data_IF_684069912275
#
_entry.id   IF_684069912275
#
_cell.length_a   1.000
_cell.length_b   1.000
_cell.length_c   1.000
_cell.angle_alpha   90.00
_cell.angle_beta   90.00
_cell.angle_gamma   90.00
#
_symmetry.space_group_name_H-M   'P 1'
#
loop_
_entity.id
_entity.type
_entity.pdbx_description
1 polymer ?
#
# COMPACT_ATOMS: atom_id res chain seq x y z
N UNK A 1 10.75 38.47 -0.83
CA UNK A 1 11.06 37.02 -1.84
C UNK A 1 11.71 37.47 -2.76
N UNK A 2 12.22 36.87 -3.53
CA UNK A 2 12.71 36.53 -4.83
C UNK A 2 13.42 35.51 -5.19
N UNK A 3 12.57 34.32 -6.09
CA UNK A 3 13.31 33.38 -6.81
C UNK A 3 14.24 33.51 -7.59
N UNK A 4 15.61 33.41 -7.44
CA UNK A 4 16.71 33.36 -8.17
C UNK A 4 17.22 31.96 -8.64
N UNK A 5 17.28 31.56 -9.93
CA UNK A 5 17.65 29.77 -9.99
C UNK A 5 17.01 28.74 -9.12
N UNK A 6 16.30 28.83 -9.09
CA UNK A 6 15.33 27.60 -7.72
C UNK A 6 15.75 28.07 -6.47
N UNK A 7 16.05 29.13 -6.16
CA UNK A 7 16.36 29.63 -4.31
C UNK A 7 15.43 30.80 -3.99
N UNK A 8 14.68 30.45 -2.98
CA UNK A 8 13.77 31.17 -2.55
C UNK A 8 14.99 32.20 -1.17
N UNK A 9 15.36 33.69 -1.70
CA UNK A 9 16.24 34.22 -1.28
C UNK A 9 15.12 35.25 -0.34
N UNK A 10 15.43 35.03 0.88
CA UNK A 10 14.70 36.12 2.09
C UNK A 10 16.10 37.25 2.13
N UNK A 11 15.83 38.32 1.23
CA UNK A 11 16.44 39.11 1.20
C UNK A 11 16.15 40.35 2.01
N UNK A 12 16.61 40.12 3.94
CA UNK A 12 16.86 41.43 4.42
C UNK A 12 18.11 42.06 4.53
N UNK A 13 19.46 40.92 3.96
CA UNK A 13 20.82 41.06 4.29
C UNK A 13 21.14 39.53 4.04
N UNK A 14 21.93 39.31 3.45
CA UNK A 14 22.83 38.43 3.30
C UNK A 14 23.30 37.80 4.64
N UNK A 15 24.11 38.96 5.56
CA UNK A 15 23.91 38.34 6.82
C UNK A 15 23.06 37.82 7.99
N UNK A 16 21.66 37.69 7.22
CA UNK A 16 20.67 37.48 7.95
C UNK A 16 19.78 36.23 7.34
N UNK A 17 20.54 35.43 6.82
CA UNK A 17 19.92 34.37 6.07
C UNK A 17 19.51 33.48 6.97
N UNK A 18 18.37 33.04 7.20
CA UNK A 18 18.20 32.10 7.97
C UNK A 18 18.29 30.52 7.52
N UNK A 19 18.74 30.50 6.11
CA UNK A 19 18.91 29.53 5.12
C UNK A 19 18.57 29.33 3.82
N UNK A 20 18.79 28.68 2.94
CA UNK A 20 18.92 28.68 1.99
C UNK A 20 17.85 26.84 1.10
N UNK A 21 16.79 27.49 0.87
CA UNK A 21 15.71 26.44 0.26
C UNK A 21 15.65 26.20 -1.09
N UNK A 22 16.12 24.77 -1.29
CA UNK A 22 16.22 24.20 -3.47
C UNK A 22 14.93 23.43 -3.56
N UNK A 23 14.87 23.20 -4.83
CA UNK A 23 14.18 21.87 -5.37
C UNK A 23 14.88 20.99 -4.95
N UNK A 24 14.32 19.71 -5.61
CA UNK A 24 15.73 18.30 -5.08
C UNK A 24 16.40 18.25 -6.12
N UNK A 25 16.69 18.69 -7.41
CA UNK A 25 18.04 18.30 -8.26
C UNK A 25 18.28 20.09 -8.29
N UNK A 26 18.26 20.89 -7.54
CA UNK A 26 18.90 22.16 -7.42
C UNK A 26 18.92 22.82 -9.18
N UNK A 27 17.75 22.39 -10.18
CA UNK A 27 17.73 23.30 -11.42
C UNK A 27 16.68 23.88 -10.87
N UNK A 28 16.58 25.30 -11.81
CA UNK A 28 15.61 26.29 -11.89
C UNK A 28 14.65 25.61 -12.83
N UNK A 29 13.18 26.15 -12.32
CA UNK A 29 11.97 25.16 -12.84
C UNK A 29 11.20 26.74 -13.49
N UNK A 30 12.27 27.80 -13.68
CA UNK A 30 11.43 29.12 -13.96
C UNK A 30 10.64 29.78 -13.46
N UNK A 31 9.60 30.32 -14.23
CA UNK A 31 7.81 30.71 -13.88
C UNK A 31 7.37 29.65 -14.41
N UNK A 32 6.34 29.09 -12.96
CA UNK A 32 5.60 28.56 -12.81
C UNK A 32 4.34 28.71 -12.33
N UNK A 33 3.20 27.94 -12.77
CA UNK A 33 1.85 27.96 -11.86
C UNK A 33 2.14 27.21 -10.62
N UNK A 34 1.16 27.43 -10.02
CA UNK A 34 0.81 26.54 -8.99
C UNK A 34 0.77 25.26 -9.40
N UNK A 35 0.09 24.43 -10.02
CA UNK A 35 -0.23 23.56 -10.28
C UNK A 35 0.91 22.99 -10.92
N UNK A 36 1.49 23.29 -11.61
CA UNK A 36 2.73 22.88 -12.21
C UNK A 36 3.98 22.88 -11.34
N UNK A 37 4.34 23.51 -10.46
CA UNK A 37 4.57 23.52 -8.78
C UNK A 37 4.48 22.06 -8.41
N UNK A 38 3.42 21.71 -8.07
CA UNK A 38 3.14 20.90 -7.11
C UNK A 38 3.20 19.85 -8.70
N UNK A 39 2.72 19.77 -9.60
CA UNK A 39 3.31 18.38 -10.04
C UNK A 39 4.94 18.12 -10.51
N UNK A 40 5.56 19.07 -10.27
CA UNK A 40 6.96 18.84 -10.13
C UNK A 40 7.34 18.68 -9.02
N UNK A 41 6.89 18.50 -7.91
CA UNK A 41 7.14 18.57 -6.10
C UNK A 41 8.06 19.62 -5.86
N UNK A 42 8.02 21.01 -6.24
CA UNK A 42 8.53 22.17 -6.07
C UNK A 42 8.14 22.36 -4.64
N UNK A 43 9.73 22.61 -3.87
CA UNK A 43 10.06 22.82 -2.60
C UNK A 43 9.76 24.33 -2.74
N UNK A 44 9.85 25.30 -3.51
CA UNK A 44 10.17 26.21 -3.61
C UNK A 44 8.65 27.25 -3.74
N UNK A 45 7.75 26.00 -4.87
CA UNK A 45 6.08 26.76 -4.66
C UNK A 45 5.41 26.83 -3.29
N UNK A 46 5.94 25.52 -2.52
CA UNK A 46 5.11 25.24 -1.37
C UNK A 46 5.41 26.29 0.34
N UNK A 47 7.13 26.78 -0.38
CA UNK A 47 7.41 27.85 0.31
C UNK A 47 6.98 29.27 0.39
N UNK A 48 7.03 29.43 -1.18
CA UNK A 48 5.80 30.56 -1.60
C UNK A 48 4.85 30.52 -0.92
N UNK A 49 3.90 29.58 -0.95
CA UNK A 49 2.49 29.43 -0.45
C UNK A 49 2.43 30.17 0.58
N UNK A 50 3.29 29.17 1.68
CA UNK A 50 3.30 29.40 3.10
C UNK A 50 3.96 30.63 3.73
N UNK A 51 4.98 31.46 2.46
CA UNK A 51 5.49 32.16 2.84
C UNK A 51 4.33 33.86 2.89
N UNK A 52 3.50 33.97 1.95
CA UNK A 52 2.72 34.78 1.78
C UNK A 52 1.29 34.73 1.71
N UNK A 53 0.97 33.45 1.80
CA UNK A 53 -0.78 32.87 1.48
C UNK A 53 -1.13 31.94 2.78
N UNK A 54 -0.29 31.48 3.65
CA UNK A 54 -0.91 30.97 4.37
C UNK A 54 0.09 30.80 6.10
N UNK A 55 -0.43 31.55 7.02
CA UNK A 55 0.04 31.71 8.35
C UNK A 55 0.44 30.36 8.94
N UNK A 56 1.61 29.99 9.89
CA UNK A 56 2.36 29.25 10.52
C UNK A 56 1.26 28.34 11.45
N UNK A 57 0.56 29.48 11.78
CA UNK A 57 -0.60 29.13 12.99
C UNK A 57 -1.68 28.04 12.07
N UNK A 58 -2.39 28.73 11.35
CA UNK A 58 -3.54 28.28 10.25
C UNK A 58 -2.30 26.47 9.88
N UNK A 59 -1.23 26.82 9.35
CA UNK A 59 -0.77 25.36 9.09
C UNK A 59 -0.44 24.66 10.00
N UNK A 60 -0.18 24.90 11.27
CA UNK A 60 -0.14 24.13 12.28
C UNK A 60 -1.51 23.00 12.18
N UNK A 61 -2.74 24.33 12.49
CA UNK A 61 -3.62 23.52 12.56
C UNK A 61 -4.24 22.73 11.70
N UNK A 62 -3.65 22.54 10.82
CA UNK A 62 -4.31 21.60 9.64
C UNK A 62 -2.95 20.05 9.66
N UNK A 63 -2.12 20.15 10.41
CA UNK A 63 -1.24 19.38 10.85
C UNK A 63 -1.65 18.52 12.04
N UNK A 64 -2.70 19.25 12.34
CA UNK A 64 -3.49 18.68 13.85
C UNK A 64 -4.90 18.19 13.39
N UNK A 65 -5.63 18.66 12.16
CA UNK A 65 -6.28 18.72 12.10
C UNK A 65 -6.15 16.63 10.83
N UNK A 66 -5.02 17.26 10.86
CA UNK A 66 -4.63 15.39 9.69
C UNK A 66 -4.35 14.75 10.42
N UNK A 67 -4.65 14.87 12.00
CA UNK A 67 -3.65 13.72 12.49
C UNK A 67 -2.36 13.51 13.17
N UNK A 68 -1.59 14.02 12.40
CA UNK A 68 -0.08 13.74 12.33
C UNK A 68 1.28 13.70 13.46
N UNK A 69 0.39 14.31 14.35
CA UNK A 69 0.99 14.50 15.58
C UNK A 69 0.59 13.52 17.06
N UNK A 70 -0.84 12.49 16.33
CA UNK A 70 -1.34 11.94 17.11
C UNK A 70 -1.39 10.49 16.57
N UNK A 71 -0.78 9.08 17.51
CA UNK A 71 -1.05 7.62 16.83
C UNK A 71 -2.12 7.28 16.62
N UNK A 72 -2.28 7.02 15.68
CA UNK A 72 -3.84 6.36 14.78
C UNK A 72 -4.45 5.26 15.77
N UNK A 73 -5.72 5.54 16.00
CA UNK A 73 -6.33 4.47 16.39
C UNK A 73 -6.83 3.57 15.96
N UNK A 74 -6.26 2.90 15.94
CA UNK A 74 -6.72 1.54 15.27
C UNK A 74 -6.35 0.09 16.05
N UNK A 75 -7.22 -0.89 15.98
CA UNK A 75 -7.55 -1.81 16.91
C UNK A 75 -6.10 -3.12 16.42
N UNK A 76 -5.68 -3.80 17.34
CA UNK A 76 -4.34 -4.42 17.22
C UNK A 76 -3.43 -4.41 16.45
N UNK A 77 -3.05 -3.07 16.21
CA UNK A 77 -1.94 -2.34 15.73
C UNK A 77 -1.50 -1.60 16.76
N UNK A 78 -0.29 -1.95 17.40
CA UNK A 78 0.40 -0.22 18.01
C UNK A 78 1.56 0.34 17.16
N UNK A 79 1.04 1.45 17.48
CA UNK A 79 1.53 2.78 16.98
C UNK A 79 1.95 3.39 17.28
N UNK A 80 2.33 5.05 16.83
CA UNK A 80 3.07 5.39 17.71
C UNK A 80 3.02 7.10 16.69
N UNK A 81 3.38 8.10 17.38
CA UNK A 81 2.71 9.32 17.02
C UNK A 81 4.17 9.90 15.95
N UNK A 82 4.08 10.65 15.39
CA UNK A 82 4.51 11.45 14.31
C UNK A 82 5.28 12.55 15.47
N UNK A 83 6.58 13.41 15.27
CA UNK A 83 6.80 14.49 15.77
C UNK A 83 7.21 15.48 14.54
N UNK A 84 7.27 16.86 14.94
CA UNK A 84 7.61 18.19 14.11
C UNK A 84 8.45 19.25 14.77
N UNK A 85 9.58 19.38 14.30
CA UNK A 85 9.69 20.82 14.56
C UNK A 85 9.66 21.76 14.08
N UNK A 86 9.10 22.71 15.06
CA UNK A 86 8.44 23.95 14.42
C UNK A 86 8.54 25.15 14.98
N UNK A 87 10.00 24.97 15.46
CA UNK A 87 10.19 26.68 16.39
C UNK A 87 10.75 27.81 15.62
N UNK A 88 11.20 27.24 14.52
CA UNK A 88 12.35 28.32 13.73
C UNK A 88 11.59 28.07 12.62
N UNK A 89 11.87 29.60 11.73
CA UNK A 89 11.15 30.22 10.34
C UNK A 89 11.23 29.10 9.22
N UNK A 90 13.05 28.74 9.10
CA UNK A 90 12.72 27.67 8.58
C UNK A 90 12.09 26.21 8.63
N UNK A 91 12.01 25.57 9.46
CA UNK A 91 11.80 24.77 10.09
C UNK A 91 10.11 24.86 9.95
N UNK A 92 9.19 25.74 10.16
CA UNK A 92 8.26 26.18 9.85
C UNK A 92 7.91 26.03 8.11
N UNK A 93 8.72 26.27 7.08
CA UNK A 93 8.61 26.22 5.76
C UNK A 93 8.99 24.62 5.30
N UNK A 94 9.72 24.17 5.73
CA UNK A 94 11.00 22.67 5.50
C UNK A 94 9.48 21.93 6.00
N UNK A 95 8.71 21.98 6.94
CA UNK A 95 7.75 20.80 7.12
C UNK A 95 7.25 20.64 5.85
N UNK A 96 6.61 21.84 5.49
CA UNK A 96 5.35 22.07 3.90
C UNK A 96 6.00 21.20 2.94
N UNK A 97 7.33 20.64 2.62
CA UNK A 97 7.72 19.85 1.81
C UNK A 97 8.16 18.44 2.45
N UNK A 98 8.06 18.05 3.45
CA UNK A 98 7.95 17.30 4.74
C UNK A 98 9.49 16.66 4.76
N UNK A 99 9.87 17.95 5.70
CA UNK A 99 11.42 18.02 6.22
C UNK A 99 10.78 18.59 7.50
N UNK A 100 11.62 18.29 8.61
CA UNK A 100 11.50 18.41 10.04
C UNK A 100 10.60 18.31 10.71
N UNK A 101 9.63 17.64 9.70
CA UNK A 101 8.50 16.02 10.05
C UNK A 101 8.58 15.05 10.51
N UNK A 102 8.60 14.05 10.96
CA UNK A 102 8.29 12.46 11.01
C UNK A 102 7.03 12.00 11.15
N UNK A 103 6.51 11.09 10.13
CA UNK A 103 4.92 10.81 10.23
C UNK A 103 4.82 9.58 9.97
N UNK A 104 4.77 8.42 10.26
CA UNK A 104 4.01 6.98 10.16
C UNK A 104 3.52 6.99 8.85
N UNK A 105 3.34 5.18 8.53
CA UNK A 105 2.58 4.92 7.36
C UNK A 105 1.61 5.07 7.63
N UNK A 106 1.02 4.64 8.55
CA UNK A 106 -0.78 4.83 9.23
C UNK A 106 -1.47 6.15 9.26
N UNK A 107 -0.39 7.40 9.79
CA UNK A 107 -0.77 8.39 9.94
C UNK A 107 -0.79 9.07 8.16
N UNK A 108 -0.08 8.82 7.53
CA UNK A 108 -0.22 8.75 5.90
C UNK A 108 -1.31 8.06 5.40
N UNK A 109 -1.77 7.21 5.79
CA UNK A 109 -2.58 6.60 5.00
C UNK A 109 -4.15 7.14 5.50
N UNK A 110 -3.97 7.72 6.90
CA UNK A 110 -5.29 7.59 7.35
C UNK A 110 -5.67 9.30 6.90
N UNK A 111 -4.61 9.87 6.92
CA UNK A 111 -4.68 11.47 6.27
C UNK A 111 -5.16 11.59 4.46
N UNK A 112 -4.60 10.81 4.01
CA UNK A 112 -4.65 10.94 2.43
C UNK A 112 -6.54 10.15 2.57
N UNK A 113 -6.69 9.21 3.00
CA UNK A 113 -8.51 8.89 2.93
C UNK A 113 -9.07 10.46 2.94
N UNK A 114 -9.16 11.53 3.43
CA UNK A 114 -9.59 12.66 3.49
C UNK A 114 -9.00 13.23 2.30
N UNK A 115 -7.98 13.15 1.24
CA UNK A 115 -8.14 13.65 0.31
C UNK A 115 -8.64 12.77 -1.13
N UNK A 116 -9.10 11.40 -0.84
CA UNK A 116 -10.04 10.29 -1.52
C UNK A 116 -11.20 9.97 -1.05
N UNK A 117 -11.70 10.60 -0.19
CA UNK A 117 -13.02 10.31 0.45
C UNK A 117 -13.80 11.56 0.72
N UNK A 118 -13.86 12.46 -0.34
CA UNK A 118 -14.83 13.84 -0.34
C UNK A 118 -14.14 14.49 0.97
N UNK A 119 -13.45 14.60 1.82
CA UNK A 119 -13.10 15.38 2.70
C UNK A 119 -13.22 14.53 4.09
N UNK A 120 -13.75 13.38 4.17
CA UNK A 120 -13.60 12.62 5.21
C UNK A 120 -12.54 12.02 5.46
N UNK A 121 -11.87 12.06 6.82
CA UNK A 121 -10.75 11.24 7.20
C UNK A 121 -11.51 10.19 7.86
N UNK A 122 -10.83 8.65 7.27
CA UNK A 122 -11.56 7.52 7.90
C UNK A 122 -10.24 6.92 8.86
N UNK A 123 -10.79 6.32 10.08
CA UNK A 123 -10.21 5.20 10.64
C UNK A 123 -9.33 3.81 10.13
N UNK A 124 -8.19 3.59 9.78
CA UNK A 124 -7.79 2.70 9.23
C UNK A 124 -7.68 1.44 10.16
N UNK A 125 -8.51 -0.08 9.63
CA UNK A 125 -8.46 -0.77 10.70
C UNK A 125 -7.90 -2.00 9.99
N UNK A 126 -7.49 -3.45 10.15
CA UNK A 126 -6.81 -4.27 9.98
C UNK A 126 -7.77 -5.84 9.85
N UNK A 127 -8.61 -5.77 10.72
CA UNK A 127 -9.62 -6.68 11.20
C UNK A 127 -10.95 -5.99 11.50
N UNK A 128 -11.35 -7.36 9.95
CA UNK A 128 -13.19 -6.94 9.50
C UNK A 128 -13.59 -7.77 10.93
N UNK A 129 -13.80 -8.78 11.25
CA UNK A 129 -14.28 -9.21 12.21
C UNK A 129 -13.79 -10.37 13.11
N UNK A 130 -14.29 -10.56 14.46
CA UNK A 130 -13.81 -12.02 15.53
C UNK A 130 -14.87 -12.38 15.31
N UNK A 131 -14.38 -13.85 14.82
CA UNK A 131 -15.32 -15.08 15.37
C UNK A 131 -15.34 -16.29 16.15
N UNK A 132 -16.50 -16.50 16.60
CA UNK A 132 -16.19 -18.05 17.16
C UNK A 132 -15.12 -18.85 16.71
N UNK A 133 -14.36 -19.42 16.83
CA UNK A 133 -13.66 -20.84 16.01
C UNK A 133 -14.58 -22.20 15.70
N UNK A 134 -15.32 -22.27 16.48
CA UNK A 134 -16.42 -23.82 16.41
C UNK A 134 -17.77 -23.10 16.13
N UNK A 135 -18.33 -22.25 16.02
CA UNK A 135 -19.62 -22.08 15.86
C UNK A 135 -19.90 -21.14 14.36
N UNK A 136 -18.68 -20.45 14.34
CA UNK A 136 -18.38 -19.52 13.23
C UNK A 136 -19.31 -18.01 13.47
N UNK A 137 -20.18 -17.95 14.50
CA UNK A 137 -20.84 -17.02 14.58
C UNK A 137 -19.81 -15.97 15.03
N UNK A 138 -20.24 -14.04 14.77
CA UNK A 138 -19.73 -13.37 14.53
C UNK A 138 -19.66 -12.94 16.10
N UNK A 139 -18.16 -12.39 16.77
CA UNK A 139 -18.56 -11.95 18.02
C UNK A 139 -18.27 -10.54 17.96
N UNK A 140 -17.53 -9.88 17.36
CA UNK A 140 -17.78 -8.65 16.79
C UNK A 140 -17.13 -8.25 15.47
N UNK A 141 -17.97 -7.15 14.91
CA UNK A 141 -17.81 -6.71 13.71
C UNK A 141 -17.36 -5.63 13.40
N UNK A 142 -15.85 -5.15 13.05
CA UNK A 142 -15.72 -3.52 12.70
C UNK A 142 -16.45 -3.24 11.48
N UNK A 143 -16.74 -1.70 11.48
CA UNK A 143 -17.00 -0.77 10.61
C UNK A 143 -16.40 0.26 10.23
N UNK A 144 -16.23 0.92 8.81
CA UNK A 144 -15.82 2.11 8.40
C UNK A 144 -16.02 3.10 9.32
N UNK A 145 -15.16 4.09 9.98
CA UNK A 145 -15.31 5.22 11.21
C UNK A 145 -14.50 6.18 9.96
N UNK A 146 -15.55 7.22 10.69
CA UNK A 146 -14.62 8.90 10.66
C UNK A 146 -14.54 9.43 11.36
N UNK A 147 -12.83 9.77 11.29
CA UNK A 147 -12.29 10.23 12.71
C UNK A 147 -12.18 12.29 12.47
N UNK A 148 -12.85 12.53 11.43
CA UNK A 148 -13.04 13.76 10.90
C UNK A 148 -12.84 14.16 9.60
N UNK A 149 -13.16 15.89 9.62
CA UNK A 149 -13.42 16.36 7.74
C UNK A 149 -12.27 17.33 7.77
N UNK A 150 -11.09 17.12 7.66
CA UNK A 150 -10.14 18.19 7.93
C UNK A 150 -10.36 19.47 6.89
N UNK A 151 -10.99 18.78 5.55
CA UNK A 151 -10.79 19.69 4.15
C UNK A 151 -12.54 19.57 3.79
N UNK A 152 -12.85 20.51 2.85
CA UNK A 152 -13.98 20.37 1.99
C UNK A 152 -13.81 18.90 0.61
N UNK A 153 -15.12 18.77 0.58
CA UNK A 153 -15.41 18.34 -0.73
C UNK A 153 -14.25 18.82 -2.31
N UNK A 154 -15.00 19.73 -2.22
CA UNK A 154 -14.27 20.70 -3.44
C UNK A 154 -12.76 21.07 -3.33
N UNK A 155 -12.11 20.95 -1.98
CA UNK A 155 -10.74 21.16 -2.02
C UNK A 155 -10.23 19.47 -2.05
N UNK A 156 -10.83 18.34 -1.64
CA UNK A 156 -10.16 17.13 -2.07
C UNK A 156 -10.15 16.65 -3.33
N UNK A 157 -11.36 17.15 -4.25
CA UNK A 157 -11.48 17.27 -5.55
C UNK A 157 -10.40 18.09 -6.21
N UNK A 158 -10.06 19.12 -6.02
CA UNK A 158 -8.94 19.69 -6.60
C UNK A 158 -7.62 19.39 -6.14
N UNK A 159 -7.47 18.73 -5.19
CA UNK A 159 -6.11 17.90 -4.81
C UNK A 159 -5.56 16.71 -5.64
N UNK A 160 -7.02 16.01 -5.73
CA UNK A 160 -7.28 14.99 -6.51
C UNK A 160 -6.49 15.46 -8.36
N UNK A 161 -7.25 16.49 -8.35
CA UNK A 161 -7.02 17.04 -9.95
C UNK A 161 -5.46 17.39 -10.26
N UNK A 162 -4.92 17.96 -8.50
CA UNK A 162 -3.36 18.24 -8.70
C UNK A 162 -2.34 17.16 -8.94
N UNK A 163 -3.04 15.97 -8.29
CA UNK A 163 -2.59 15.06 -8.24
C UNK A 163 -2.38 13.61 -9.93
N UNK A 164 -3.40 13.94 -10.38
CA UNK A 164 -3.37 13.79 -11.54
C UNK A 164 -2.49 14.33 -12.66
N UNK A 165 -1.99 15.35 -12.71
CA UNK A 165 -0.82 16.12 -13.25
C UNK A 165 0.45 15.86 -12.71
N UNK A 166 0.53 15.54 -11.52
CA UNK A 166 1.87 14.49 -11.22
C UNK A 166 2.34 13.63 -12.16
N UNK A 167 0.91 12.55 -12.72
CA UNK A 167 1.03 11.10 -13.30
C UNK A 167 1.01 11.86 -14.46
N UNK A 168 0.58 12.49 -14.74
CA UNK A 168 -0.02 12.67 -16.35
C UNK A 168 0.69 14.21 -17.43
N UNK A 169 1.36 15.04 -16.67
CA UNK A 169 2.22 16.18 -16.88
C UNK A 169 3.41 15.63 -18.09
N UNK A 170 3.74 16.24 -18.74
CA UNK A 170 5.13 15.76 -19.03
C UNK A 170 6.17 15.95 -17.97
N UNK A 171 6.12 17.09 -17.58
CA UNK A 171 7.53 16.98 -16.42
C UNK A 171 6.44 16.89 -14.83
N UNK A 172 5.58 15.77 -14.73
CA UNK A 172 5.02 15.59 -13.39
C UNK A 172 6.08 14.42 -12.96
N UNK A 173 6.73 14.44 -11.33
CA UNK A 173 7.76 13.94 -10.89
C UNK A 173 6.45 12.08 -10.74
N UNK A 174 5.29 12.12 -11.44
CA UNK A 174 4.89 10.43 -11.13
C UNK A 174 4.74 9.92 -12.29
N UNK A 175 5.12 10.12 -13.28
CA UNK A 175 4.87 9.61 -15.01
C UNK A 175 4.89 8.23 -14.84
N UNK A 176 6.19 7.42 -14.12
CA UNK A 176 6.39 5.95 -13.90
C UNK A 176 5.55 5.51 -13.55
N UNK A 177 4.53 5.87 -12.37
CA UNK A 177 2.92 5.47 -11.92
C UNK A 177 1.50 5.25 -12.53
N UNK A 178 1.74 5.72 -14.12
CA UNK A 178 1.46 5.58 -15.17
C UNK A 178 0.78 4.64 -15.36
N UNK A 179 -0.72 3.90 -15.12
CA UNK A 179 -1.09 3.04 -16.12
C UNK A 179 -1.82 2.84 -17.41
N UNK A 180 -1.90 1.59 -17.70
CA UNK A 180 -2.36 1.77 -19.31
C UNK A 180 -3.99 1.62 -19.52
N UNK A 181 -4.34 0.93 -18.27
CA UNK A 181 -5.38 0.08 -18.06
C UNK A 181 -6.89 1.00 -17.19
N UNK A 182 -5.93 1.59 -16.42
CA UNK A 182 -6.79 2.57 -15.05
C UNK A 182 -5.76 4.26 -15.34
N UNK A 183 -6.68 5.22 -14.99
CA UNK A 183 -6.47 6.16 -14.88
C UNK A 183 -5.71 6.80 -12.94
N UNK A 184 -4.51 6.64 -12.74
CA UNK A 184 -3.84 6.52 -11.39
C UNK A 184 -3.76 8.12 -11.06
N UNK A 185 -3.89 8.47 -10.24
CA UNK A 185 -3.50 9.62 -8.76
C UNK A 185 -2.64 9.58 -8.38
N UNK A 186 -1.44 10.60 -7.77
CA UNK A 186 -0.26 10.05 -7.28
C UNK A 186 0.71 11.16 -6.43
N UNK A 187 0.95 11.21 -5.59
CA UNK A 187 2.29 11.73 -5.05
C UNK A 187 3.62 11.44 -4.70
N UNK A 188 4.62 11.94 -5.34
CA UNK A 188 5.58 11.34 -5.07
C UNK A 188 6.04 11.75 -3.77
N UNK A 189 7.52 11.32 -2.88
CA UNK A 189 8.13 12.42 -1.81
C UNK A 189 9.43 11.58 -2.02
N UNK A 190 10.47 12.39 -1.76
CA UNK A 190 11.71 11.83 -1.51
C UNK A 190 12.25 12.99 -0.31
N UNK A 191 12.84 12.29 0.92
CA UNK A 191 13.17 13.12 2.07
C UNK A 191 15.07 12.71 2.25
N UNK A 192 15.54 13.72 2.57
CA UNK A 192 16.65 13.32 3.23
C UNK A 192 16.31 12.18 4.77
N UNK A 193 16.93 11.39 5.22
CA UNK A 193 17.24 11.05 6.13
C UNK A 193 17.90 11.63 7.17
N UNK A 194 17.88 12.64 8.30
CA UNK A 194 18.25 13.23 9.25
C UNK A 194 18.65 12.28 10.31
N UNK A 195 19.99 12.43 10.52
CA UNK A 195 20.77 12.19 12.09
C UNK A 195 20.77 13.51 12.92
N UNK A 196 21.50 12.86 14.64
CA UNK A 196 22.08 13.78 15.25
C UNK A 196 22.98 14.91 15.20
N UNK A 197 23.88 14.34 13.17
CA UNK A 197 24.57 15.71 12.87
C UNK A 197 24.11 16.58 11.51
N UNK A 198 22.93 15.76 11.48
CA UNK A 198 22.60 16.48 10.41
C UNK A 198 21.99 15.48 8.99
N UNK A 199 22.23 15.58 7.89
CA UNK A 199 21.43 14.87 7.05
C UNK A 199 22.65 13.36 6.58
N UNK A 200 22.25 12.65 6.31
CA UNK A 200 22.78 11.49 5.80
C UNK A 200 23.32 11.64 4.05
N UNK A 201 24.52 11.41 4.12
CA UNK A 201 24.81 11.57 2.14
C UNK A 201 24.45 10.34 1.42
N UNK A 202 23.72 10.68 0.82
CA UNK A 202 23.50 9.33 -0.38
C UNK A 202 22.62 8.45 0.14
N UNK A 203 21.45 8.85 0.89
CA UNK A 203 20.64 8.17 1.22
C UNK A 203 19.23 8.80 1.87
N UNK A 204 18.20 8.19 1.09
CA UNK A 204 17.04 8.89 1.19
C UNK A 204 15.80 8.39 1.70
N UNK A 205 15.04 8.73 1.99
CA UNK A 205 13.25 7.94 1.70
C UNK A 205 12.31 8.63 1.01
N UNK A 206 12.46 7.60 0.16
CA UNK A 206 11.55 7.28 -1.72
C UNK A 206 9.85 7.29 -0.99
N UNK A 207 9.14 7.85 -1.64
CA UNK A 207 7.68 7.62 -1.22
C UNK A 207 6.82 7.66 -2.23
N UNK A 208 5.83 7.16 -2.27
CA UNK A 208 4.71 7.47 -3.10
C UNK A 208 3.24 7.02 -2.70
N UNK A 209 2.25 8.25 -2.66
CA UNK A 209 0.98 7.61 -2.02
C UNK A 209 0.23 8.00 -3.44
N UNK A 210 -0.62 6.64 -4.04
CA UNK A 210 -1.19 6.65 -5.05
C UNK A 210 -2.77 6.04 -5.17
N UNK A 211 -3.60 6.47 -6.06
CA UNK A 211 -4.87 6.18 -5.68
C UNK A 211 -5.91 5.59 -7.22
N UNK A 212 -6.26 4.86 -7.39
CA UNK A 212 -7.20 4.21 -8.61
C UNK A 212 -8.28 4.30 -8.25
N UNK A 213 -9.59 4.13 -9.04
CA UNK A 213 -9.16 4.88 -10.69
C UNK A 213 -9.38 6.27 -10.02
N UNK A 214 -8.98 7.07 -10.68
CA UNK A 214 -9.03 8.14 -10.53
C UNK A 214 -9.81 9.36 -9.70
N UNK A 215 -11.26 9.57 -10.27
CA UNK A 215 -12.48 9.96 -10.53
C UNK A 215 -12.76 9.61 -9.35
N UNK A 216 -13.03 8.39 -8.95
CA UNK A 216 -13.61 7.92 -7.81
C UNK A 216 -12.28 6.89 -6.95
N UNK A 217 -12.08 6.95 -6.52
CA UNK A 217 -10.52 5.95 -5.71
C UNK A 217 -11.20 4.73 -4.77
N UNK A 218 -10.79 3.53 -5.26
CA UNK A 218 -10.89 2.48 -4.55
C UNK A 218 -9.99 1.72 -3.94
N UNK A 219 -8.99 2.02 -4.22
CA UNK A 219 -7.73 1.60 -3.76
C UNK A 219 -6.69 3.19 -3.60
N UNK A 220 -6.08 2.84 -2.31
CA UNK A 220 -5.15 3.62 -2.50
C UNK A 220 -3.42 2.90 -1.95
N UNK A 221 -2.45 3.71 -2.41
CA UNK A 221 -1.68 2.69 -1.89
C UNK A 221 -0.08 3.62 -1.71
N UNK A 222 0.24 3.74 -0.33
CA UNK A 222 1.19 4.17 0.10
C UNK A 222 2.31 3.25 -0.24
N UNK A 223 3.86 3.57 -0.24
CA UNK A 223 4.68 2.89 -0.73
C UNK A 223 6.09 3.83 -0.20
N UNK A 224 6.50 2.80 0.16
CA UNK A 224 8.29 4.22 0.71
C UNK A 224 9.24 3.10 1.49
N UNK A 225 10.15 2.94 0.81
CA UNK A 225 11.88 2.74 1.28
C UNK A 225 13.01 3.80 1.35
N UNK A 226 13.78 3.03 2.10
CA UNK A 226 15.08 3.82 2.15
C UNK A 226 15.91 2.92 1.24
N UNK A 227 16.52 3.79 0.24
CA UNK A 227 17.27 3.13 -0.85
C UNK A 227 18.92 4.35 -0.65
N UNK A 228 19.95 3.92 -1.45
CA UNK A 228 20.99 4.72 -1.87
C UNK A 228 20.72 5.26 -2.89
N UNK A 229 20.26 4.79 -4.29
CA UNK A 229 19.95 5.39 -5.50
C UNK A 229 18.75 5.90 -5.95
N UNK A 230 18.31 7.14 -6.61
CA UNK A 230 16.90 7.57 -7.01
C UNK A 230 16.51 6.65 -8.09
N UNK A 231 17.43 5.50 -8.69
CA UNK A 231 17.03 4.90 -10.09
C UNK A 231 16.06 3.35 -9.73
N UNK A 232 16.29 3.04 -8.39
CA UNK A 232 16.15 1.93 -8.15
C UNK A 232 14.72 1.70 -7.53
N UNK A 233 13.70 2.55 -7.80
CA UNK A 233 12.49 2.37 -7.15
C UNK A 233 11.94 1.80 -7.85
N UNK A 234 11.37 0.27 -7.37
CA UNK A 234 10.52 -0.76 -8.25
C UNK A 234 9.46 -0.24 -8.98
N UNK A 235 9.17 0.42 -9.58
CA UNK A 235 7.61 0.38 -10.20
C UNK A 235 7.31 -0.33 -10.76
N UNK A 236 7.30 -0.94 -11.13
CA UNK A 236 6.56 -2.52 -11.86
C UNK A 236 6.19 -3.35 -10.74
N UNK A 237 6.48 -3.65 -9.67
CA UNK A 237 6.34 -4.08 -8.51
C UNK A 237 4.77 -2.88 -7.64
N UNK A 238 4.80 -1.71 -8.09
CA UNK A 238 3.73 -1.21 -7.48
C UNK A 238 2.75 -1.09 -8.40
N UNK A 239 2.73 -0.98 -9.66
CA UNK A 239 1.90 -1.51 -10.64
C UNK A 239 0.67 -2.42 -10.38
N UNK A 240 1.42 -3.39 -10.61
CA UNK A 240 1.18 -5.02 -10.31
C UNK A 240 0.29 -5.18 -8.70
N UNK A 241 1.02 -5.02 -7.92
CA UNK A 241 0.41 -4.72 -6.73
C UNK A 241 -0.83 -3.53 -6.70
N UNK A 242 -0.68 -2.54 -7.42
CA UNK A 242 -2.23 -2.06 -7.73
C UNK A 242 -3.16 -2.57 -8.67
N UNK A 243 -2.72 -2.90 -9.55
CA UNK A 243 -3.24 -3.60 -10.15
C UNK A 243 -4.29 -5.01 -9.92
N UNK A 244 -3.52 -5.55 -9.53
CA UNK A 244 -3.91 -6.82 -8.39
C UNK A 244 -5.72 -6.49 -7.28
N UNK A 245 -5.22 -5.27 -6.83
CA UNK A 245 -5.74 -4.93 -5.83
C UNK A 245 -6.97 -4.41 -6.03
N UNK A 246 -7.20 -3.67 -7.62
CA UNK A 246 -8.13 -3.25 -8.39
C UNK A 246 -8.92 -4.35 -8.87
N UNK A 247 -8.29 -5.32 -9.22
CA UNK A 247 -9.21 -6.53 -9.69
C UNK A 247 -10.15 -7.52 -8.28
N UNK A 248 -9.08 -7.76 -7.15
CA UNK A 248 -9.56 -8.10 -6.50
C UNK A 248 -11.09 -7.10 -5.86
N UNK A 249 -10.58 -5.73 -6.47
CA UNK A 249 -12.28 -4.95 -6.16
C UNK A 249 -13.35 -5.06 -7.14
N UNK A 250 -13.00 -5.91 -8.56
CA UNK A 250 -14.15 -6.08 -9.73
C UNK A 250 -13.58 -5.29 -10.14
N UNK A 251 -12.63 -3.98 -10.05
CA UNK A 251 -12.48 -3.19 -11.18
C UNK A 251 -11.66 -3.69 -12.16
N UNK A 252 -12.00 -3.99 -13.41
CA UNK A 252 -11.27 -3.93 -14.76
C UNK A 252 -11.08 -2.59 -15.21
N UNK A 253 -9.54 -2.88 -15.80
CA UNK A 253 -9.37 -1.55 -17.03
C UNK A 253 -10.03 -1.69 -18.11
N UNK A 254 -10.59 -0.94 -18.53
CA UNK A 254 -10.81 -0.77 -19.45
C UNK A 254 -9.76 -0.78 -20.60
N UNK A 255 -9.75 -2.03 -21.24
CA UNK A 255 -8.52 -1.84 -22.15
C UNK A 255 -9.40 -1.45 -23.45
N UNK A 256 -9.16 -0.48 -24.23
CA UNK A 256 -9.52 -0.58 -25.37
C UNK A 256 -8.50 -0.26 -26.90
N UNK A 257 -7.64 -1.11 -25.94
CA UNK A 257 -6.85 -1.73 -27.01
C UNK A 257 -6.52 -3.06 -27.80
N UNK A 258 -6.97 -2.99 -28.31
CA UNK A 258 -7.34 -4.51 -29.48
C UNK A 258 -5.99 -5.27 -29.83
N UNK A 259 -4.44 -4.23 -29.72
CA UNK A 259 -2.95 -4.59 -30.25
C UNK A 259 -1.97 -4.30 -29.30
N UNK A 260 -2.28 -4.77 -28.06
CA UNK A 260 -1.16 -4.38 -26.88
C UNK A 260 -0.83 -6.44 -26.93
N UNK A 261 0.14 -6.45 -27.85
CA UNK A 261 0.72 -8.13 -27.21
C UNK A 261 1.88 -8.50 -25.91
N UNK A 262 0.92 -7.46 -25.04
CA UNK A 262 1.63 -7.55 -23.77
C UNK A 262 0.68 -8.70 -22.97
N UNK A 263 1.41 -9.69 -22.36
CA UNK A 263 0.90 -10.88 -21.30
C UNK A 263 -0.36 -10.07 -20.25
N UNK A 264 -1.47 -9.35 -20.96
CA UNK A 264 -2.37 -9.71 -19.79
C UNK A 264 -2.76 -11.20 -18.78
N UNK A 265 -2.04 -10.81 -17.44
CA UNK A 265 -2.21 -11.95 -16.75
C UNK A 265 -4.29 -11.88 -16.71
N UNK A 266 -4.82 -12.90 -17.80
CA UNK A 266 -6.38 -12.79 -17.79
C UNK A 266 -6.48 -13.64 -16.54
N UNK A 267 -6.00 -13.54 -15.38
CA UNK A 267 -6.98 -13.87 -13.95
C UNK A 267 -8.58 -14.06 -14.32
N UNK A 268 -9.11 -15.47 -14.38
CA UNK A 268 -10.60 -15.62 -14.70
C UNK A 268 -10.91 -15.95 -13.31
N UNK A 269 -11.90 -14.95 -12.70
CA UNK A 269 -12.98 -15.03 -11.45
C UNK A 269 -13.72 -16.57 -11.26
N UNK A 270 -13.62 -16.84 -10.41
CA UNK A 270 -14.59 -18.10 -10.16
C UNK A 270 -15.66 -18.21 -8.97
N UNK A 271 -16.44 -18.64 -8.20
CA UNK A 271 -16.98 -18.91 -6.89
C UNK A 271 -16.55 -19.96 -6.31
N UNK A 272 -16.06 -20.03 -5.15
CA UNK A 272 -15.40 -21.61 -4.89
C UNK A 272 -16.73 -22.07 -4.69
N UNK A 273 -16.64 -23.55 -5.47
CA UNK A 273 -18.15 -24.24 -4.74
C UNK A 273 -17.78 -25.10 -3.19
N UNK A 274 -18.90 -25.19 -2.17
CA UNK A 274 -19.57 -25.80 -1.51
C UNK A 274 -18.70 -27.35 -1.45
N UNK A 275 -17.68 -27.91 -1.16
CA UNK A 275 -17.10 -28.92 -1.45
C UNK A 275 -17.02 -30.07 0.04
N UNK A 276 -17.06 -29.07 1.57
CA UNK A 276 -17.44 -30.35 2.38
C UNK A 276 -18.60 -31.43 2.67
N UNK A 277 -18.36 -32.23 2.84
CA UNK A 277 -19.52 -33.66 2.89
C UNK A 277 -19.53 -33.73 1.66
N UNK A 278 -18.51 -33.64 0.81
CA UNK A 278 -18.43 -34.35 -0.51
C UNK A 278 -17.42 -35.24 -0.76
N UNK A 279 -17.43 -35.83 -1.69
CA UNK A 279 -16.20 -37.12 -2.25
C UNK A 279 -14.85 -36.45 -3.16
N UNK A 280 -13.97 -36.54 -2.65
CA UNK A 280 -12.83 -36.10 -3.72
C UNK A 280 -13.23 -35.83 -5.12
N UNK A 281 -13.80 -36.89 -5.63
CA UNK A 281 -13.77 -37.05 -6.91
C UNK A 281 -15.02 -35.67 -7.49
N UNK A 282 -16.00 -35.65 -6.51
CA UNK A 282 -17.14 -34.89 -6.82
C UNK A 282 -16.35 -33.58 -6.99
N UNK A 283 -15.54 -33.12 -5.92
CA UNK A 283 -14.97 -32.04 -5.71
C UNK A 283 -13.58 -31.46 -7.15
N UNK A 284 -12.89 -32.59 -7.55
CA UNK A 284 -12.27 -32.94 -8.90
C UNK A 284 -13.30 -32.52 -9.73
N UNK A 285 -14.20 -33.13 -9.91
CA UNK A 285 -15.46 -32.68 -11.11
C UNK A 285 -15.56 -31.19 -10.81
N UNK A 286 -15.99 -30.64 -10.12
CA UNK A 286 -16.46 -29.34 -9.80
C UNK A 286 -15.74 -28.21 -9.72
N UNK A 287 -14.44 -28.81 -9.75
CA UNK A 287 -13.44 -27.77 -9.48
C UNK A 287 -12.28 -27.73 -11.57
N UNK A 288 -12.79 -28.75 -12.08
CA UNK A 288 -11.88 -29.24 -13.21
C UNK A 288 -12.25 -28.05 -14.61
N UNK A 289 -13.01 -27.18 -14.42
CA UNK A 289 -13.30 -26.07 -15.20
C UNK A 289 -12.46 -24.89 -14.80
N UNK A 290 -12.25 -24.70 -13.59
CA UNK A 290 -11.46 -23.39 -12.76
C UNK A 290 -9.71 -23.79 -13.24
N UNK A 291 -8.95 -22.96 -13.49
CA UNK A 291 -7.73 -22.95 -13.72
C UNK A 291 -7.45 -22.61 -12.36
N UNK A 292 -7.28 -23.59 -11.15
CA UNK A 292 -6.64 -23.44 -9.95
C UNK A 292 -5.98 -24.08 -9.62
N UNK A 293 -4.70 -24.60 -8.54
CA UNK A 293 -3.93 -25.42 -8.17
C UNK A 293 -5.00 -26.48 -7.13
N UNK A 294 -4.93 -27.19 -6.95
CA UNK A 294 -5.59 -28.39 -5.93
C UNK A 294 -4.58 -28.92 -5.30
N UNK A 295 -4.52 -28.31 -3.73
CA UNK A 295 -3.89 -28.76 -2.64
C UNK A 295 -4.16 -30.00 -1.91
N UNK A 296 -4.31 -31.38 -2.07
CA UNK A 296 -4.89 -32.26 -1.66
C UNK A 296 -4.52 -32.94 -0.07
N UNK A 297 -5.07 -32.58 1.22
CA UNK A 297 -4.49 -32.69 2.41
C UNK A 297 -5.33 -33.51 2.94
N UNK A 298 -4.49 -34.77 3.38
CA UNK A 298 -4.80 -36.25 3.78
C UNK A 298 -4.98 -37.41 2.70
N UNK A 299 -5.30 -38.58 3.37
CA UNK A 299 -5.06 -39.65 2.55
C UNK A 299 -7.19 -40.33 2.55
N UNK A 300 -7.77 -39.79 2.84
CA UNK A 300 -9.20 -39.99 2.74
C UNK A 300 -9.63 -39.81 1.27
N UNK A 301 -11.61 -40.08 1.28
CA UNK A 301 -12.62 -40.64 0.70
C UNK A 301 -12.85 -38.90 0.37
N UNK A 302 -13.26 -38.43 1.52
CA UNK A 302 -14.63 -36.88 2.14
C UNK A 302 -13.76 -35.89 2.50
N UNK A 303 -14.21 -35.14 1.79
CA UNK A 303 -13.92 -33.25 2.61
C UNK A 303 -14.49 -33.15 3.27
N UNK A 304 -13.31 -32.80 4.58
CA UNK A 304 -13.93 -32.36 5.73
C UNK A 304 -13.59 -30.74 6.14
N UNK A 305 -12.89 -30.22 5.20
CA UNK A 305 -12.85 -28.80 5.62
C UNK A 305 -12.02 -28.37 4.28
N UNK A 306 -12.25 -27.34 4.24
CA UNK A 306 -11.65 -26.54 2.45
C UNK A 306 -11.34 -24.84 2.97
N UNK A 307 -10.09 -24.69 2.06
CA UNK A 307 -9.73 -23.36 1.70
C UNK A 307 -9.52 -22.83 0.39
N UNK A 308 -10.18 -21.94 0.26
CA UNK A 308 -11.05 -20.88 0.14
C UNK A 308 -12.64 -21.60 0.72
N UNK A 309 -13.19 -20.91 1.85
CA UNK A 309 -14.92 -21.31 2.37
C UNK A 309 -15.98 -21.18 0.68
N UNK A 310 -16.93 -22.24 0.73
CA UNK A 310 -17.58 -22.37 -0.05
C UNK A 310 -18.18 -20.76 -0.07
N UNK A 311 -18.68 -20.08 -1.61
CA UNK A 311 -18.96 -19.23 -2.00
C UNK A 311 -18.10 -17.61 -2.55
N UNK A 312 -16.72 -18.23 -1.65
CA UNK A 312 -15.86 -16.76 -1.72
C UNK A 312 -15.47 -16.76 -3.45
N UNK A 313 -15.20 -15.53 -3.29
CA UNK A 313 -14.61 -15.32 -4.89
C UNK A 313 -13.11 -15.89 -4.92
N UNK A 314 -12.40 -16.68 -5.77
CA UNK A 314 -11.31 -17.11 -6.09
C UNK A 314 -11.29 -16.64 -7.75
N UNK A 315 -9.41 -16.65 -7.77
CA UNK A 315 -9.14 -16.66 -9.12
C UNK A 315 -8.53 -17.61 -9.88
N UNK A 316 -7.91 -17.72 -11.29
CA UNK A 316 -6.81 -18.78 -12.11
C UNK A 316 -5.46 -18.27 -10.80
N UNK A 317 -5.37 -19.89 -11.36
CA UNK A 317 -3.62 -20.02 -10.46
C UNK A 317 -3.95 -19.88 -8.84
N UNK A 318 -4.70 -19.37 -8.32
CA UNK A 318 -4.91 -19.80 -7.09
C UNK A 318 -4.40 -21.26 -6.35
N UNK A 319 -3.84 -21.08 -4.90
CA UNK A 319 -3.81 -22.86 -4.52
C UNK A 319 -5.58 -22.68 -3.66
N UNK A 320 -6.13 -24.03 -3.90
CA UNK A 320 -7.33 -24.37 -3.20
C UNK A 320 -7.11 -25.47 -2.47
N UNK A 321 -7.19 -25.41 -1.24
CA UNK A 321 -6.76 -26.62 -0.34
C UNK A 321 -7.90 -27.31 -0.05
N UNK A 322 -7.93 -28.70 0.42
CA UNK A 322 -8.79 -29.48 0.24
C UNK A 322 -8.49 -30.61 1.25
N UNK A 323 -8.73 -30.39 2.72
CA UNK A 323 -8.64 -31.17 3.51
C UNK A 323 -9.49 -32.31 3.42
N UNK A 324 -8.90 -33.83 3.55
CA UNK A 324 -9.58 -35.36 3.78
C UNK A 324 -10.31 -35.74 4.82
N UNK A 325 -10.71 -36.74 5.16
CA UNK A 325 -10.98 -37.44 6.26
C UNK A 325 -10.04 -38.62 6.63
N UNK A 326 -8.91 -38.65 6.00
CA UNK A 326 -8.20 -39.70 6.38
C UNK A 326 -7.13 -38.98 7.29
N UNK A 327 -6.76 -39.61 8.33
CA UNK A 327 -5.42 -39.56 9.24
C UNK A 327 -4.17 -38.94 9.17
N UNK A 328 -3.43 -39.40 7.31
CA UNK A 328 -2.13 -39.58 7.19
C UNK A 328 -1.74 -38.38 6.45
N UNK A 329 -1.15 -37.26 6.89
CA UNK A 329 -1.03 -36.10 6.27
C UNK A 329 0.64 -36.04 5.84
N UNK A 330 1.01 -35.79 4.48
CA UNK A 330 2.08 -36.25 4.14
C UNK A 330 2.28 -34.55 3.20
N UNK A 331 3.67 -34.00 3.58
CA UNK A 331 4.11 -32.70 3.31
C UNK A 331 3.82 -32.13 2.00
N UNK A 332 3.35 -31.42 1.46
CA UNK A 332 3.34 -30.82 0.24
C UNK A 332 4.25 -30.04 -0.67
N UNK A 333 4.47 -30.41 -1.25
CA UNK A 333 5.43 -29.07 -1.98
C UNK A 333 4.69 -27.58 -2.10
N UNK A 334 5.44 -27.01 -1.10
CA UNK A 334 5.71 -25.52 -0.82
C UNK A 334 5.98 -24.68 -1.53
N UNK A 335 6.99 -25.31 -2.72
CA UNK A 335 7.48 -24.14 -3.78
C UNK A 335 6.79 -23.28 -4.25
N UNK A 336 6.70 -21.84 -3.82
CA UNK A 336 6.15 -20.35 -5.03
C UNK A 336 4.62 -20.36 -3.89
N UNK A 337 4.89 -21.22 -2.75
CA UNK A 337 3.78 -20.60 -1.75
C UNK A 337 3.67 -19.35 -1.24
N UNK A 338 2.59 -18.29 -1.01
CA UNK A 338 2.68 -17.49 -0.38
C UNK A 338 2.28 -17.70 1.29
N UNK A 339 2.95 -16.41 1.94
CA UNK A 339 2.52 -16.78 3.27
C UNK A 339 0.98 -17.07 3.57
N UNK A 340 -0.09 -16.71 3.06
CA UNK A 340 -1.39 -16.96 2.40
C UNK A 340 -1.56 -18.22 2.28
N UNK A 341 -0.77 -19.25 1.51
CA UNK A 341 -1.20 -20.27 1.50
C UNK A 341 -0.79 -21.25 2.70
N UNK A 342 0.38 -20.95 3.25
CA UNK A 342 1.03 -21.24 4.30
C UNK A 342 0.13 -21.77 5.32
N UNK A 343 -0.28 -20.10 5.88
CA UNK A 343 -1.48 -20.00 6.44
C UNK A 343 -2.51 -21.05 6.64
N UNK A 344 -3.04 -20.90 5.17
CA UNK A 344 -4.06 -21.92 4.91
C UNK A 344 -3.99 -23.37 5.10
N UNK A 345 -3.07 -23.82 5.11
CA UNK A 345 -2.16 -25.13 5.03
C UNK A 345 -2.29 -25.62 6.69
N UNK A 346 -1.81 -24.57 7.52
CA UNK A 346 -1.49 -24.53 9.36
C UNK A 346 -2.76 -24.73 9.45
N UNK A 347 -3.93 -23.54 9.36
CA UNK A 347 -5.08 -23.87 9.49
C UNK A 347 -6.33 -24.90 9.39
N UNK A 348 -5.82 -25.23 7.93
CA UNK A 348 -6.40 -26.56 8.11
C UNK A 348 -5.88 -28.22 8.57
N UNK A 349 -4.78 -27.70 9.24
CA UNK A 349 -3.97 -29.07 9.82
C UNK A 349 -3.26 -29.18 11.20
N UNK A 350 -3.85 -27.72 11.41
CA UNK A 350 -3.05 -27.84 13.00
C UNK A 350 -1.72 -27.76 13.46
N UNK A 351 -1.17 -27.78 11.87
CA UNK A 351 0.64 -28.24 12.02
C UNK A 351 1.09 -26.94 11.62
N UNK A 352 1.46 -26.34 12.85
CA UNK A 352 2.58 -25.50 12.77
C UNK A 352 4.04 -24.96 11.54
N UNK A 353 3.88 -23.82 11.10
CA UNK A 353 4.92 -23.40 10.30
C UNK A 353 5.51 -22.32 10.46
N UNK A 354 7.13 -22.58 10.94
CA UNK A 354 7.88 -21.40 10.81
C UNK A 354 8.49 -21.03 9.75
N UNK A 355 8.02 -19.50 9.72
CA UNK A 355 8.63 -19.05 8.31
C UNK A 355 9.47 -17.99 8.48
N UNK A 356 10.23 -17.92 7.37
CA UNK A 356 11.58 -16.91 7.56
C UNK A 356 11.68 -16.15 6.23
N UNK A 357 11.87 -15.00 6.24
CA UNK A 357 11.57 -13.99 5.03
C UNK A 357 10.05 -13.73 4.80
N UNK A 358 10.20 -12.51 3.61
CA UNK A 358 9.09 -12.51 2.96
C UNK A 358 9.08 -12.33 1.55
N UNK A 359 8.00 -12.51 0.57
CA UNK A 359 7.62 -13.44 -0.45
C UNK A 359 6.83 -14.92 -0.79
N UNK A 360 7.65 -15.77 -1.78
CA UNK A 360 6.89 -16.72 -1.97
C UNK A 360 7.71 -18.11 -1.51
N UNK A 361 7.23 -19.11 -0.73
CA UNK A 361 8.47 -20.30 -0.59
C UNK A 361 9.99 -20.37 -1.63
N UNK A 362 10.70 -20.72 -1.16
CA UNK A 362 11.68 -21.01 -2.01
C UNK A 362 12.72 -22.05 -1.37
N UNK A 363 12.40 -22.70 -0.10
CA UNK A 363 12.78 -23.86 0.45
C UNK A 363 11.92 -24.29 2.01
N UNK A 364 12.04 -25.25 2.30
CA UNK A 364 10.90 -26.10 2.72
C UNK A 364 12.12 -27.12 3.57
N UNK A 365 11.97 -27.47 4.99
CA UNK A 365 12.69 -28.10 5.88
C UNK A 365 13.24 -29.58 5.59
N UNK A 366 11.32 -30.05 5.72
CA UNK A 366 10.93 -31.59 5.21
C UNK A 366 10.81 -31.59 3.87
N UNK A 367 10.55 -32.94 3.65
CA UNK A 367 11.03 -32.85 1.71
C UNK A 367 9.04 -33.45 1.83
N UNK A 368 8.83 -32.92 0.24
CA UNK A 368 7.88 -33.34 0.08
C UNK A 368 7.57 -34.78 0.21
N UNK A 369 6.20 -35.34 0.43
CA UNK A 369 5.80 -37.09 0.73
C UNK A 369 5.99 -37.03 2.05
N UNK A 370 7.30 -36.73 3.06
CA UNK A 370 7.20 -37.40 3.96
C UNK A 370 5.93 -36.91 4.99
N UNK A 371 5.38 -37.97 5.53
CA UNK A 371 4.82 -37.70 7.12
C UNK A 371 5.20 -36.82 8.15
N UNK A 372 3.71 -36.04 8.10
CA UNK A 372 3.49 -35.21 9.14
C UNK A 372 2.93 -35.06 10.32
N UNK A 373 3.13 -34.78 10.93
CA UNK A 373 1.85 -34.49 12.00
C UNK A 373 1.96 -33.20 13.55
N UNK A 374 1.22 -33.02 14.07
CA UNK A 374 1.60 -31.62 15.20
C UNK A 374 2.45 -31.74 15.59
N UNK A 375 3.75 -32.67 15.75
CA UNK A 375 5.18 -32.71 16.14
C UNK A 375 5.93 -32.50 15.41
N UNK A 376 5.50 -32.17 13.92
CA UNK A 376 6.38 -32.04 13.35
C UNK A 376 6.93 -30.31 12.96
N UNK A 377 8.07 -30.42 13.46
CA UNK A 377 9.25 -29.08 13.04
C UNK A 377 9.27 -28.67 11.62
N UNK A 378 8.42 -27.84 11.17
CA UNK A 378 8.40 -26.87 9.96
C UNK A 378 9.16 -25.99 9.86
N UNK A 379 9.68 -25.62 8.79
CA UNK A 379 10.80 -24.43 8.53
C UNK A 379 10.27 -24.34 6.82
N UNK A 380 10.19 -23.10 6.78
CA UNK A 380 10.27 -22.60 5.31
C UNK A 380 11.21 -21.18 5.05
N UNK A 381 11.64 -21.03 4.21
CA UNK A 381 12.16 -19.74 3.60
C UNK A 381 11.73 -18.61 2.57
N UNK A 382 11.57 -17.66 2.79
CA UNK A 382 10.80 -17.27 1.71
C UNK A 382 11.89 -16.19 0.79
N UNK A 383 11.21 -15.95 -0.59
CA UNK A 383 12.06 -14.57 -1.14
C UNK A 383 11.20 -14.17 -1.91
#
# INVERSE_FOLDING_TARGET
STTQDGKIVRVNSAENALGTIWDAEHHSMGTLTFDKGFARSSNIAICELLTNHITPEIYREYIDKFGFLKPVDTPFVKNEAGNINFNYPIEKLSTGFGQSINVTALQMVQAYTAIFNDGKMMRPYVVDRIEDGNSHKVIEQYEPQSVGTPIKKETSDYVKKLMGLVVNDPDGTGQVFKMDDVDVIAKTGTGQISTSTGYMDGRWIMSVMAAAPADDPKIMMYYAFEGGDYTNFSREYFKDAMREALIAQGITGSSNDANSTKKTNNYAEYTMPSLVNHSLDYAKNKLSGMKVEKVIIGNGDNIISQYPDGGESIISNQNIFLMSDGTKITMPDMSGWTMKDITAFWKLTGIEIQMEGSGSVYKQSVKKGQAINADSEIKVQLK
#
